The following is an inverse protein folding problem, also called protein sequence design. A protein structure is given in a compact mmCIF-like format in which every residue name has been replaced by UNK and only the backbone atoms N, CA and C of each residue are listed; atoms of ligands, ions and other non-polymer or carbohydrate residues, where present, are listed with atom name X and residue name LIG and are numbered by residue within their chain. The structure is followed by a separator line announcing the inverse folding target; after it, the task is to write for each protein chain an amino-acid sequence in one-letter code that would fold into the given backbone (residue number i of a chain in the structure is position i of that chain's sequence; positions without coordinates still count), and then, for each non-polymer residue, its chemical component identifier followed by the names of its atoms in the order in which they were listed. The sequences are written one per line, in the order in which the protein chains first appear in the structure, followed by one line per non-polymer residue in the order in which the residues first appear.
data_IF_287643847302
#
_entry.id   IF_287643847302
#
_cell.length_a   1.000
_cell.length_b   1.000
_cell.length_c   1.000
_cell.angle_alpha   90.00
_cell.angle_beta   90.00
_cell.angle_gamma   90.00
#
_symmetry.space_group_name_H-M   'P 1'
#
loop_
_entity.id
_entity.type
_entity.pdbx_description
1 polymer ?
#
# COMPACT_ATOMS: atom_id res chain seq x y z
N UNK A 1 -13.06 12.12 -4.09
CA UNK A 1 -11.65 12.84 -4.02
C UNK A 1 -11.14 11.96 -2.65
N UNK A 2 -10.29 11.28 -2.66
CA UNK A 2 -9.43 10.56 -1.45
C UNK A 2 -8.70 11.21 -1.06
N UNK A 3 -8.79 11.91 0.65
CA UNK A 3 -7.81 12.44 1.40
C UNK A 3 -7.76 13.90 1.60
N UNK A 4 -7.71 14.58 2.69
CA UNK A 4 -7.75 16.13 2.93
C UNK A 4 -8.65 17.15 3.11
N UNK A 5 -8.16 17.67 3.40
CA UNK A 5 -9.45 19.00 4.04
C UNK A 5 -11.01 19.49 3.48
N UNK A 6 -10.86 18.88 2.20
CA UNK A 6 -12.06 19.32 1.62
C UNK A 6 -13.34 18.41 1.91
N UNK A 7 -14.39 18.86 1.93
CA UNK A 7 -15.68 18.64 2.37
C UNK A 7 -16.09 18.11 1.00
N UNK A 8 -17.01 16.98 0.38
CA UNK A 8 -17.31 16.36 -0.82
C UNK A 8 -18.68 15.79 -0.41
N UNK A 9 -19.28 15.57 -1.28
CA UNK A 9 -20.27 14.29 -0.72
C UNK A 9 -21.50 14.98 -1.49
N UNK A 10 -22.95 14.37 -0.76
CA UNK A 10 -23.75 14.60 -0.84
C UNK A 10 -24.73 15.90 -1.17
N UNK A 11 -25.43 16.61 -1.25
CA UNK A 11 -25.52 17.98 -1.71
C UNK A 11 -26.44 18.26 -0.07
N UNK A 12 -27.21 17.51 0.63
CA UNK A 12 -28.09 17.96 1.41
C UNK A 12 -27.48 17.69 2.72
N UNK A 13 -26.17 16.72 2.82
CA UNK A 13 -25.12 16.39 3.74
C UNK A 13 -24.08 17.93 3.92
N UNK A 14 -23.69 18.68 2.88
CA UNK A 14 -22.53 18.78 2.29
C UNK A 14 -23.27 20.32 3.37
N UNK A 15 -24.30 20.96 2.34
CA UNK A 15 -24.83 22.13 2.39
C UNK A 15 -25.83 22.38 4.22
N UNK A 16 -25.68 21.17 4.84
CA UNK A 16 -25.96 21.11 6.01
C UNK A 16 -25.05 21.27 6.89
N UNK A 17 -23.57 20.73 6.29
CA UNK A 17 -22.06 21.08 7.67
C UNK A 17 -21.50 22.64 6.81
N UNK A 18 -21.90 22.73 5.83
CA UNK A 18 -21.16 23.89 5.46
C UNK A 18 -22.19 25.02 4.25
N UNK A 19 -22.44 25.96 4.31
CA UNK A 19 -23.04 26.51 3.53
C UNK A 19 -21.75 27.88 2.09
N UNK A 20 -22.27 28.00 1.16
CA UNK A 20 -21.64 28.36 -0.21
C UNK A 20 -20.59 27.54 -0.58
N UNK A 21 -20.84 26.27 0.00
CA UNK A 21 -19.76 24.62 -1.48
C UNK A 21 -20.98 24.89 -2.69
N UNK A 22 -18.97 24.74 -3.57
CA UNK A 22 -19.81 25.10 -5.30
C UNK A 22 -20.64 23.45 -5.76
N UNK A 23 -21.27 23.94 -6.74
CA UNK A 23 -21.53 22.73 -7.52
C UNK A 23 -21.31 22.77 -8.65
N UNK A 24 -20.68 21.44 -8.92
CA UNK A 24 -20.10 20.23 -9.76
C UNK A 24 -20.38 20.86 -11.28
N UNK A 25 -21.15 21.46 -11.67
CA UNK A 25 -21.43 22.76 -13.15
C UNK A 25 -22.36 23.81 -12.85
N UNK A 26 -22.02 24.82 -13.80
CA UNK A 26 -22.16 25.82 -13.99
C UNK A 26 -23.53 25.40 -14.95
N UNK A 27 -24.80 25.55 -14.32
CA UNK A 27 -25.71 24.97 -14.84
C UNK A 27 -26.84 23.82 -14.51
N UNK A 28 -26.96 23.65 -13.00
CA UNK A 28 -27.88 23.28 -11.86
C UNK A 28 -28.35 22.02 -11.79
N UNK A 29 -27.64 20.64 -12.82
CA UNK A 29 -27.60 19.83 -12.72
C UNK A 29 -26.35 18.57 -12.24
N UNK A 30 -26.27 18.69 -10.97
CA UNK A 30 -24.67 18.09 -10.85
C UNK A 30 -25.56 16.79 -10.55
N UNK A 31 -25.82 16.28 -11.29
CA UNK A 31 -26.13 14.51 -11.01
C UNK A 31 -24.97 13.55 -11.18
N UNK A 32 -24.33 13.26 -10.02
CA UNK A 32 -23.26 12.59 -10.28
C UNK A 32 -23.96 10.76 -9.72
N UNK A 33 -24.50 10.39 -11.12
CA UNK A 33 -25.23 8.80 -11.15
C UNK A 33 -26.40 9.16 -10.54
N UNK A 34 -27.16 10.37 -11.29
CA UNK A 34 -28.36 10.51 -10.63
C UNK A 34 -29.28 10.97 -8.88
N UNK A 35 -27.73 11.73 -8.81
CA UNK A 35 -27.49 12.16 -7.13
C UNK A 35 -27.04 13.42 -7.17
N UNK A 36 -27.12 14.67 -6.73
CA UNK A 36 -26.71 15.85 -6.36
C UNK A 36 -25.95 15.78 -5.26
N UNK A 37 -24.76 16.65 -5.66
CA UNK A 37 -22.99 16.02 -5.61
C UNK A 37 -22.58 17.63 -5.28
N UNK A 38 -21.90 18.17 -3.79
CA UNK A 38 -21.10 19.15 -3.88
C UNK A 38 -19.85 19.05 -3.20
N UNK A 39 -19.03 20.24 -3.74
CA UNK A 39 -17.83 20.39 -3.19
C UNK A 39 -17.35 21.18 -2.52
N UNK A 40 -16.65 21.88 -0.91
CA UNK A 40 -16.48 22.89 -0.72
C UNK A 40 -14.61 23.33 -0.90
N UNK A 41 -14.53 24.06 -1.71
CA UNK A 41 -13.31 24.20 -2.11
C UNK A 41 -12.70 25.38 -0.68
N UNK A 42 -13.85 25.97 -0.47
CA UNK A 42 -13.25 27.31 0.49
C UNK A 42 -12.16 26.93 1.62
N UNK A 43 -11.81 28.37 1.00
CA UNK A 43 -9.93 27.95 2.18
C UNK A 43 -8.81 27.62 1.54
N UNK A 44 -8.95 26.44 0.29
CA UNK A 44 -7.61 25.93 -0.77
C UNK A 44 -7.85 26.87 -1.56
N UNK A 45 -6.51 27.21 -2.57
CA UNK A 45 -6.16 27.99 -3.28
C UNK A 45 -6.79 27.54 -4.89
N UNK A 46 -7.30 26.58 -4.80
CA UNK A 46 -7.75 26.35 -5.78
C UNK A 46 -9.62 26.31 -6.25
N UNK A 47 -9.77 26.41 -7.46
CA UNK A 47 -11.51 26.00 -8.14
C UNK A 47 -11.60 24.83 -7.91
N UNK A 48 -12.83 25.28 -8.83
CA UNK A 48 -13.59 23.38 -8.94
C UNK A 48 -12.90 23.52 -10.61
N UNK A 49 -13.13 24.54 -11.48
CA UNK A 49 -12.73 24.49 -12.68
C UNK A 49 -11.33 24.02 -12.88
N UNK A 50 -10.30 24.39 -11.96
CA UNK A 50 -8.91 24.14 -11.59
C UNK A 50 -8.89 22.07 -11.55
N UNK A 51 -9.55 21.87 -10.96
CA UNK A 51 -9.97 20.56 -10.53
C UNK A 51 -10.29 19.51 -11.48
N UNK A 52 -11.32 20.45 -12.69
CA UNK A 52 -11.75 19.60 -13.56
C UNK A 52 -10.57 19.53 -14.32
N UNK A 53 -10.00 20.71 -14.80
CA UNK A 53 -8.90 20.91 -16.26
C UNK A 53 -8.30 19.96 -15.27
N UNK A 54 -7.44 19.43 -14.42
CA UNK A 54 -6.31 18.98 -14.04
C UNK A 54 -7.15 17.44 -14.13
N UNK A 55 -8.01 16.84 -13.65
CA UNK A 55 -8.83 15.47 -13.80
C UNK A 55 -8.95 15.31 -14.91
N UNK A 56 -8.96 16.45 -16.28
CA UNK A 56 -9.37 15.73 -17.46
C UNK A 56 -7.79 15.68 -18.39
N UNK A 57 -6.80 16.37 -17.62
CA UNK A 57 -5.62 16.23 -18.57
C UNK A 57 -4.75 15.09 -18.59
N UNK A 58 -4.90 15.02 -19.83
CA UNK A 58 -3.84 13.47 -20.32
C UNK A 58 -4.81 12.26 -20.65
N UNK A 59 -6.27 12.00 -21.10
CA UNK A 59 -7.14 11.06 -20.90
C UNK A 59 -7.01 10.30 -20.09
N UNK A 60 -7.48 10.60 -19.13
CA UNK A 60 -7.19 10.29 -17.73
C UNK A 60 -8.30 8.96 -17.98
N UNK A 61 -7.90 7.71 -18.00
CA UNK A 61 -8.95 6.47 -17.56
C UNK A 61 -10.17 7.13 -16.18
N UNK A 62 -9.60 7.81 -15.74
CA UNK A 62 -10.80 8.03 -14.34
C UNK A 62 -11.20 9.59 -14.81
N UNK A 63 -12.32 9.80 -14.90
CA UNK A 63 -13.12 11.23 -14.94
C UNK A 63 -12.91 11.42 -13.10
N UNK A 64 -13.05 12.61 -12.93
CA UNK A 64 -13.38 13.03 -11.25
C UNK A 64 -14.48 12.54 -10.75
N UNK A 65 -15.80 12.12 -11.71
CA UNK A 65 -17.02 11.37 -11.50
C UNK A 65 -17.16 10.31 -12.27
N UNK A 66 -17.43 9.09 -11.91
CA UNK A 66 -18.24 7.79 -12.89
C UNK A 66 -19.23 6.66 -12.06
N UNK A 67 -20.04 6.84 -12.67
CA UNK A 67 -21.23 5.80 -12.34
C UNK A 67 -21.40 4.62 -12.45
N UNK A 68 -20.39 3.81 -13.34
CA UNK A 68 -19.94 2.47 -13.21
C UNK A 68 -18.45 2.52 -13.14
N UNK A 69 -17.64 1.23 -12.63
CA UNK A 69 -16.55 0.88 -12.60
C UNK A 69 -15.96 1.38 -14.01
N UNK A 70 -14.91 2.56 -13.81
CA UNK A 70 -14.51 3.30 -14.88
C UNK A 70 -13.27 1.92 -15.62
N UNK A 71 -13.55 2.08 -16.75
CA UNK A 71 -12.66 1.35 -17.85
C UNK A 71 -11.35 1.22 -17.41
N UNK A 72 -10.48 0.16 -16.87
CA UNK A 72 -9.12 -0.02 -15.88
C UNK A 72 -9.09 0.16 -14.86
N UNK A 73 -10.30 0.54 -13.97
CA UNK A 73 -10.71 0.06 -12.50
C UNK A 73 -9.47 -1.26 -12.10
N UNK A 74 -8.31 -1.15 -10.95
CA UNK A 74 -7.64 -2.15 -10.61
C UNK A 74 -8.42 -2.96 -9.44
N UNK A 75 -9.16 -4.18 -10.09
CA UNK A 75 -10.42 -4.98 -9.08
C UNK A 75 -9.29 -5.37 -8.41
N UNK A 76 -10.04 -5.92 -7.02
CA UNK A 76 -9.12 -6.79 -5.87
C UNK A 76 -8.84 -8.31 -6.55
N UNK A 77 -9.04 -8.33 -7.76
CA UNK A 77 -8.54 -9.22 -8.41
C UNK A 77 -7.51 -9.42 -9.23
N UNK A 78 -6.23 -9.51 -8.75
CA UNK A 78 -5.06 -9.57 -8.85
C UNK A 78 -5.11 -9.91 -11.04
N UNK A 79 -5.53 -9.22 -12.19
CA UNK A 79 -5.61 -8.99 -13.34
C UNK A 79 -4.81 -8.30 -13.53
N UNK A 80 -3.03 -8.96 -13.74
CA UNK A 80 -1.92 -8.63 -14.73
C UNK A 80 -2.75 -9.38 -16.01
N UNK A 81 -2.93 -8.98 -16.73
CA UNK A 81 -3.23 -9.36 -18.14
C UNK A 81 -2.06 -9.75 -18.79
N UNK A 82 -1.26 -10.92 -19.42
CA UNK A 82 -0.49 -12.03 -19.88
C UNK A 82 0.04 -11.10 -21.20
N UNK A 83 -0.52 -9.64 -21.33
CA UNK A 83 0.00 -8.78 -21.96
C UNK A 83 0.13 -7.55 -22.12
N UNK A 84 1.38 -7.47 -20.70
CA UNK A 84 2.29 -6.53 -20.52
C UNK A 84 3.55 -6.84 -21.40
N UNK A 85 3.73 -5.72 -22.19
CA UNK A 85 4.70 -5.69 -23.03
C UNK A 85 6.01 -6.27 -22.36
N UNK A 86 7.36 -7.01 -22.80
CA UNK A 86 7.85 -7.73 -22.10
C UNK A 86 9.13 -6.65 -21.67
N UNK A 87 8.81 -5.82 -22.11
CA UNK A 87 9.68 -4.64 -21.25
C UNK A 87 9.23 -4.01 -19.97
N UNK A 88 8.02 -4.81 -19.24
CA UNK A 88 7.56 -4.61 -17.80
C UNK A 88 7.72 -5.09 -16.87
N UNK A 89 9.27 -5.81 -17.52
CA UNK A 89 10.48 -6.74 -16.53
C UNK A 89 10.66 -6.15 -16.16
N UNK A 90 11.32 -6.23 -14.59
CA UNK A 90 12.19 -5.66 -13.40
C UNK A 90 12.68 -6.92 -13.41
N UNK A 91 14.24 -7.05 -13.71
CA UNK A 91 14.93 -8.48 -13.39
C UNK A 91 14.15 -9.65 -13.65
N UNK A 92 14.11 -9.76 -14.79
CA UNK A 92 13.21 -11.26 -15.08
C UNK A 92 11.57 -11.45 -14.76
N UNK A 93 11.08 -10.77 -13.73
CA UNK A 93 10.26 -11.15 -13.30
C UNK A 93 8.99 -10.46 -14.26
N UNK A 94 8.13 -10.97 -15.36
CA UNK A 94 6.88 -11.50 -14.80
C UNK A 94 6.29 -12.66 -16.14
N UNK A 95 6.47 -13.59 -16.09
CA UNK A 95 5.07 -14.11 -17.24
C UNK A 95 4.19 -15.32 -16.41
N UNK A 96 3.30 -14.78 -15.65
CA UNK A 96 2.15 -15.56 -14.86
C UNK A 96 0.97 -16.26 -16.01
N UNK A 97 0.73 -17.39 -16.26
CA UNK A 97 0.15 -17.61 -17.17
C UNK A 97 -1.98 -17.78 -16.70
N UNK A 98 -1.89 -17.75 -15.12
CA UNK A 98 -3.22 -17.62 -14.40
C UNK A 98 -4.08 -18.79 -15.03
N UNK A 99 -3.32 -19.53 -15.95
CA UNK A 99 -3.78 -21.02 -16.08
C UNK A 99 -2.85 -22.06 -15.33
N UNK A 100 -3.50 -22.79 -14.82
CA UNK A 100 -3.04 -24.51 -14.38
C UNK A 100 -2.68 -25.20 -14.90
N UNK A 101 -1.51 -25.65 -14.67
CA UNK A 101 -1.09 -26.54 -15.78
C UNK A 101 -0.95 -28.03 -15.04
N UNK A 102 0.05 -29.15 -15.94
CA UNK A 102 0.46 -30.08 -14.77
C UNK A 102 1.94 -29.89 -13.57
N UNK A 103 2.37 -28.70 -14.29
CA UNK A 103 3.28 -28.44 -14.32
C UNK A 103 3.42 -27.15 -13.53
N UNK A 104 2.57 -26.55 -13.05
CA UNK A 104 2.48 -25.47 -12.42
C UNK A 104 0.85 -25.54 -12.02
N UNK A 105 0.79 -25.97 -10.88
CA UNK A 105 -0.66 -26.42 -10.88
C UNK A 105 -1.87 -25.06 -10.28
N UNK A 106 -1.40 -24.23 -9.84
CA UNK A 106 -1.95 -22.90 -9.39
C UNK A 106 -2.10 -21.41 -10.59
N UNK A 107 -0.97 -21.61 -11.34
CA UNK A 107 -0.95 -20.94 -12.28
C UNK A 107 -0.16 -19.77 -12.55
N UNK A 108 0.59 -19.75 -11.23
CA UNK A 108 1.53 -18.78 -10.68
C UNK A 108 2.79 -18.60 -11.56
N UNK A 109 3.06 -19.18 -12.58
CA UNK A 109 4.08 -18.83 -13.94
C UNK A 109 5.49 -19.42 -13.06
N UNK A 110 5.02 -20.07 -12.03
CA UNK A 110 6.73 -21.04 -11.52
C UNK A 110 6.59 -22.97 -11.39
N UNK A 111 6.97 -23.08 -12.07
CA UNK A 111 7.20 -24.68 -12.48
C UNK A 111 6.91 -25.41 -10.59
N UNK A 112 6.12 -26.41 -10.43
CA UNK A 112 5.79 -26.78 -9.07
C UNK A 112 7.07 -27.61 -8.60
N UNK A 113 7.76 -27.71 -9.30
CA UNK A 113 9.19 -28.39 -8.38
C UNK A 113 9.98 -26.87 -8.09
N UNK A 114 10.17 -25.81 -8.49
CA UNK A 114 10.21 -24.54 -8.51
C UNK A 114 10.10 -23.53 -7.20
N UNK A 115 8.60 -24.07 -7.08
CA UNK A 115 7.34 -23.54 -6.28
C UNK A 115 7.78 -23.60 -4.94
N UNK A 116 7.83 -22.50 -4.40
CA UNK A 116 7.76 -22.25 -2.77
C UNK A 116 6.07 -22.75 -1.70
N UNK A 117 5.21 -22.86 -2.99
CA UNK A 117 3.86 -23.11 -2.48
C UNK A 117 3.32 -23.64 -3.80
N UNK A 118 3.79 -24.55 -3.92
CA UNK A 118 3.10 -25.47 -5.50
C UNK A 118 1.43 -25.36 -5.79
N UNK A 119 0.59 -25.24 -4.37
CA UNK A 119 -0.83 -25.18 -4.64
C UNK A 119 -1.72 -23.80 -4.24
N UNK A 120 -1.11 -23.03 -4.15
CA UNK A 120 -1.26 -21.37 -3.71
C UNK A 120 -0.11 -20.04 -4.10
N UNK A 121 -1.01 -19.82 -5.47
CA UNK A 121 -0.78 -18.90 -6.35
C UNK A 121 0.24 -17.91 -5.74
N UNK A 122 1.39 -17.57 -6.09
CA UNK A 122 2.44 -16.74 -5.32
C UNK A 122 3.49 -16.11 -6.36
N UNK A 123 3.23 -15.75 -7.27
CA UNK A 123 4.32 -15.18 -8.50
C UNK A 123 5.72 -14.31 -7.98
N UNK A 124 6.57 -13.95 -8.27
CA UNK A 124 7.27 -13.66 -8.14
C UNK A 124 7.29 -12.24 -8.57
N UNK A 125 7.39 -11.15 -7.47
CA UNK A 125 6.73 -9.59 -8.18
C UNK A 125 8.36 -8.56 -8.42
N UNK A 126 8.35 -7.54 -8.80
CA UNK A 126 9.28 -7.15 -9.57
C UNK A 126 10.41 -6.91 -8.49
N UNK A 127 9.83 -6.75 -7.20
CA UNK A 127 10.71 -6.34 -6.20
C UNK A 127 11.27 -7.54 -5.06
N UNK A 128 10.83 -8.83 -5.61
CA UNK A 128 11.30 -10.10 -4.97
C UNK A 128 12.69 -10.84 -5.56
N UNK A 129 13.33 -9.55 -6.38
CA UNK A 129 14.66 -10.02 -7.14
C UNK A 129 15.04 -11.29 -7.59
N UNK A 130 13.58 -11.99 -8.14
CA UNK A 130 13.55 -13.01 -9.12
C UNK A 130 13.44 -14.10 -8.30
N UNK A 131 13.10 -14.18 -6.95
CA UNK A 131 12.76 -15.36 -6.15
C UNK A 131 11.21 -15.16 -5.62
N UNK A 132 10.88 -16.51 -5.41
CA UNK A 132 9.51 -16.42 -4.57
C UNK A 132 9.95 -15.94 -2.81
N UNK A 133 8.78 -14.99 -2.44
CA UNK A 133 9.06 -15.03 -0.97
C UNK A 133 8.86 -15.90 -0.15
N UNK A 134 9.68 -15.44 0.85
CA UNK A 134 10.27 -17.12 1.80
C UNK A 134 11.44 -15.97 2.84
N UNK A 135 10.72 -15.45 3.67
CA UNK A 135 11.12 -14.45 4.70
C UNK A 135 12.67 -15.14 6.33
N UNK A 136 11.55 -16.29 6.16
CA UNK A 136 12.29 -16.65 7.06
C UNK A 136 13.62 -18.20 6.36
N UNK A 137 13.14 -18.29 5.22
CA UNK A 137 14.50 -19.36 4.48
C UNK A 137 14.22 -20.68 4.69
N UNK A 138 12.96 -21.08 5.11
CA UNK A 138 12.44 -22.11 5.59
C UNK A 138 12.43 -23.29 4.23
N UNK A 139 11.97 -22.26 3.10
CA UNK A 139 11.87 -23.40 1.86
C UNK A 139 10.02 -23.35 1.58
N UNK A 140 9.78 -22.71 2.62
CA UNK A 140 8.16 -22.50 2.23
C UNK A 140 7.89 -21.07 2.34
N UNK A 141 7.22 -20.70 1.07
CA UNK A 141 6.71 -19.46 0.82
C UNK A 141 5.79 -18.66 1.87
N UNK A 142 5.84 -17.71 1.67
CA UNK A 142 5.09 -16.32 2.97
C UNK A 142 3.63 -17.16 2.59
N UNK A 143 3.19 -17.16 1.38
CA UNK A 143 1.92 -17.73 0.94
C UNK A 143 0.82 -18.64 1.63
N UNK A 144 1.84 -20.15 1.58
CA UNK A 144 1.62 -21.18 2.54
C UNK A 144 2.25 -21.72 3.40
N UNK A 145 3.25 -20.91 4.19
CA UNK A 145 3.91 -21.01 5.41
C UNK A 145 2.53 -20.62 6.76
N UNK A 146 2.39 -21.45 7.59
CA UNK A 146 2.01 -21.11 8.89
C UNK A 146 2.70 -20.21 9.46
N UNK A 147 3.90 -20.27 9.71
CA UNK A 147 4.68 -19.30 10.29
C UNK A 147 6.34 -18.12 9.57
N UNK A 148 5.25 -17.55 8.54
CA UNK A 148 6.05 -16.77 7.12
C UNK A 148 6.90 -15.94 7.90
N UNK A 149 7.52 -15.98 8.96
CA UNK A 149 8.71 -14.53 9.51
C UNK A 149 9.54 -15.79 10.73
N UNK A 150 10.66 -15.96 11.14
CA UNK A 150 11.28 -16.62 11.96
C UNK A 150 10.39 -15.96 13.40
N UNK A 151 10.05 -16.39 14.03
CA UNK A 151 9.25 -16.21 15.47
C UNK A 151 10.46 -15.88 16.83
N UNK A 152 11.58 -15.72 16.22
CA UNK A 152 13.09 -15.86 17.36
C UNK A 152 13.68 -14.70 16.61
N UNK A 153 13.39 -13.99 15.45
CA UNK A 153 14.47 -13.26 14.72
C UNK A 153 12.90 -12.45 13.76
N UNK A 154 12.15 -11.42 14.68
CA UNK A 154 10.83 -11.11 13.99
C UNK A 154 11.23 -9.92 12.97
N UNK A 155 12.24 -9.07 13.04
CA UNK A 155 12.29 -7.74 11.52
C UNK A 155 13.45 -8.91 11.11
N UNK A 156 14.36 -9.52 11.04
CA UNK A 156 14.82 -10.12 9.83
C UNK A 156 16.34 -9.50 10.00
N UNK A 157 16.69 -8.95 10.42
CA UNK A 157 17.99 -8.06 10.66
C UNK A 157 19.30 -9.45 11.39
N UNK A 158 19.04 -10.43 11.85
CA UNK A 158 19.85 -11.61 12.16
C UNK A 158 20.39 -11.44 13.55
N UNK A 159 19.77 -10.54 14.53
CA UNK A 159 19.63 -10.65 15.59
C UNK A 159 18.45 -11.23 16.49
N UNK A 160 18.37 -12.31 17.85
CA UNK A 160 17.37 -12.72 18.26
C UNK A 160 16.77 -11.68 18.92
N UNK A 161 15.27 -11.75 18.76
CA UNK A 161 14.70 -10.69 19.74
C UNK A 161 14.54 -11.01 21.42
N UNK A 162 15.30 -11.46 21.67
CA UNK A 162 16.08 -11.84 23.45
C UNK A 162 17.41 -10.47 23.53
N UNK A 163 17.74 -10.78 22.39
CA UNK A 163 19.26 -9.80 22.61
C UNK A 163 19.37 -8.68 21.40
N UNK A 164 18.36 -8.39 20.55
CA UNK A 164 17.67 -7.11 20.28
C UNK A 164 17.24 -5.98 20.79
N UNK A 165 17.73 -4.78 20.80
CA UNK A 165 17.45 -3.73 21.08
C UNK A 165 16.58 -3.01 20.44
N UNK A 166 16.32 -3.52 18.94
CA UNK A 166 14.69 -2.71 17.88
C UNK A 166 14.17 -4.00 17.49
N UNK A 167 13.60 -4.86 18.26
CA UNK A 167 12.98 -6.41 18.03
C UNK A 167 11.40 -6.37 16.80
N UNK A 168 11.25 -5.00 15.95
CA UNK A 168 10.28 -4.87 15.37
C UNK A 168 11.13 -3.87 14.13
N UNK A 169 12.01 -3.93 14.08
CA UNK A 169 12.66 -2.50 13.24
C UNK A 169 14.58 -3.07 13.11
N UNK A 170 14.60 -3.38 12.14
CA UNK A 170 16.16 -3.87 11.63
C UNK A 170 17.31 -2.85 11.88
N UNK A 171 18.23 -3.59 12.76
CA UNK A 171 19.37 -2.37 12.76
C UNK A 171 20.16 -4.09 13.67
N UNK A 172 20.74 -4.52 12.48
CA UNK A 172 22.04 -5.48 12.65
C UNK A 172 23.23 -5.14 13.23
N UNK A 173 23.57 -3.42 13.30
CA UNK A 173 24.67 -2.85 14.13
C UNK A 173 24.50 -2.71 15.43
N UNK A 174 23.37 -2.94 15.84
CA UNK A 174 22.69 -2.81 17.33
C UNK A 174 23.09 -1.50 18.01
N UNK A 175 22.96 -0.63 17.01
CA UNK A 175 23.65 0.61 17.78
C UNK A 175 22.57 1.10 19.24
N UNK A 176 22.80 1.72 19.77
CA UNK A 176 22.57 2.30 21.46
C UNK A 176 23.37 3.19 21.92
N UNK A 177 23.74 4.78 21.30
CA UNK A 177 24.71 5.69 21.76
C UNK A 177 24.17 6.20 23.10
N UNK A 178 23.09 5.87 23.93
CA UNK A 178 22.92 6.90 24.88
C UNK A 178 22.88 5.46 26.18
N UNK A 179 22.62 4.55 25.99
CA UNK A 179 22.85 2.93 26.68
C UNK A 179 21.76 2.90 27.32
N UNK A 180 20.16 3.04 26.74
CA UNK A 180 19.01 2.67 27.40
C UNK A 180 18.50 1.81 26.96
N UNK A 181 19.35 0.65 26.22
CA UNK A 181 18.83 -0.84 25.79
C UNK A 181 17.63 -0.56 24.64
N UNK A 182 17.53 0.54 24.32
CA UNK A 182 16.26 0.95 22.77
C UNK A 182 17.19 1.35 21.80
N UNK A 183 17.45 0.63 20.83
CA UNK A 183 18.27 0.90 19.98
C UNK A 183 18.11 1.96 19.02
N UNK A 184 19.29 3.03 18.89
CA UNK A 184 19.24 4.16 18.44
C UNK A 184 18.16 4.19 16.78
N UNK A 185 17.43 3.34 15.71
CA UNK A 185 16.41 3.08 14.64
C UNK A 185 15.07 3.28 15.52
N UNK A 186 15.18 2.83 17.04
CA UNK A 186 13.41 2.47 17.38
C UNK A 186 13.22 3.31 18.85
N UNK A 187 14.25 4.01 19.09
CA UNK A 187 14.40 4.98 20.00
C UNK A 187 13.71 6.81 19.84
N UNK A 188 12.98 7.04 20.26
CA UNK A 188 12.63 8.64 19.60
C UNK A 188 13.37 9.42 20.55
N UNK A 189 14.00 9.08 21.79
CA UNK A 189 15.13 10.03 22.03
C UNK A 189 16.68 9.51 21.91
N UNK A 190 16.97 9.72 20.74
CA UNK A 190 18.16 8.55 20.52
C UNK A 190 19.78 8.92 21.17
N UNK A 191 19.65 10.37 22.15
CA UNK A 191 20.36 10.67 22.91
C UNK A 191 20.15 11.04 24.38
N UNK A 192 19.05 10.47 24.69
CA UNK A 192 18.61 10.56 26.26
C UNK A 192 18.44 9.29 26.41
N UNK A 193 18.93 8.44 27.21
CA UNK A 193 18.60 7.42 27.87
C UNK A 193 17.14 7.42 28.84
N UNK A 194 16.32 6.60 28.69
CA UNK A 194 14.98 6.14 29.07
C UNK A 194 15.39 5.20 30.45
N UNK A 195 15.44 5.89 31.63
CA UNK A 195 15.23 5.00 32.90
C UNK A 195 14.37 4.37 33.37
N UNK A 196 14.65 3.33 33.48
CA UNK A 196 13.24 2.40 34.24
C UNK A 196 13.43 3.14 35.69
N UNK A 197 11.96 3.95 35.95
CA UNK A 197 11.76 4.79 37.05
C UNK A 197 11.38 6.44 36.85
N UNK A 198 11.98 6.95 35.40
CA UNK A 198 11.72 8.63 35.47
C UNK A 198 10.75 8.54 34.17
N UNK A 199 9.87 9.07 34.63
CA UNK A 199 8.51 9.92 33.77
C UNK A 199 8.74 9.58 32.45
N UNK A 200 7.91 9.20 31.65
CA UNK A 200 7.42 9.33 30.57
C UNK A 200 7.85 10.60 29.90
N UNK A 201 8.42 10.78 29.40
CA UNK A 201 9.27 12.42 28.16
C UNK A 201 8.29 12.13 26.95
N UNK A 202 6.36 12.68 27.55
CA UNK A 202 6.43 13.11 25.68
C UNK A 202 7.25 14.36 25.58
N UNK A 203 7.72 14.35 24.10
CA UNK A 203 8.19 15.67 23.00
C UNK A 203 6.76 15.94 23.00
N UNK A 204 6.86 17.30 23.22
CA UNK A 204 5.49 18.70 23.26
C UNK A 204 6.22 19.12 21.69
#
# INVERSE_FOLDING_TARGET
MRGGSVLYGDANIVDALRTGCDMFSPGGAADVCGSAKRVCLQGISMTLSDLESQANRREMQYPLFFCSTPTGEPSCLPARTAMAPADAMVNGSNYYTGMSSTDDMDGDGINGAMDNCPLVFNPIRPLDNGIQADSDGDGLGDACDPDPVDASDVDGDGVPNGEDNCPTMPNMDQSDRDMDMIGDVCDQCPDTAVTAGSQTVYAV
#
